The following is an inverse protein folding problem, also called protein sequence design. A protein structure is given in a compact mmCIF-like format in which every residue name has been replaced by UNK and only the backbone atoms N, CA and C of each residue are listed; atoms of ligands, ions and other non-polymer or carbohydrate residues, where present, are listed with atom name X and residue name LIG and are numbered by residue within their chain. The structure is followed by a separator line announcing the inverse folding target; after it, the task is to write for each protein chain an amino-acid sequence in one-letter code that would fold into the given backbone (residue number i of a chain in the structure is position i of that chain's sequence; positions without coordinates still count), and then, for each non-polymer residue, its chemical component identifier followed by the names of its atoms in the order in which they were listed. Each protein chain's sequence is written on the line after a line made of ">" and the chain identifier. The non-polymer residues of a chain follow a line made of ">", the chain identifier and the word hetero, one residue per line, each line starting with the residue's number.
data_IF_391320822707
#
_entry.id   IF_391320822707
#
_cell.length_a   1.000
_cell.length_b   1.000
_cell.length_c   1.000
_cell.angle_alpha   90.00
_cell.angle_beta   90.00
_cell.angle_gamma   90.00
#
_symmetry.space_group_name_H-M   'P 1'
#
loop_
_entity.id
_entity.type
_entity.pdbx_description
1 polymer ?
#
# COMPACT_ATOMS: atom_id res chain seq x y z
N UNK A 1 9.78 -25.36 25.91
CA UNK A 1 10.42 -23.98 25.92
C UNK A 1 10.49 -23.60 24.54
N UNK A 2 10.36 -22.16 23.86
CA UNK A 2 10.58 -22.00 22.69
C UNK A 2 11.61 -22.38 22.00
N UNK A 3 11.88 -22.59 20.70
CA UNK A 3 12.85 -23.35 20.16
C UNK A 3 14.46 -22.21 20.25
N UNK A 4 15.10 -22.72 20.99
CA UNK A 4 16.64 -21.74 21.42
C UNK A 4 16.96 -21.31 20.25
N UNK A 5 17.05 -22.03 18.62
CA UNK A 5 17.75 -21.53 17.90
C UNK A 5 17.31 -20.47 17.30
N UNK A 6 15.59 -20.06 17.16
CA UNK A 6 15.51 -18.97 16.21
C UNK A 6 15.07 -17.95 17.33
N UNK A 7 14.94 -18.24 18.55
CA UNK A 7 15.60 -16.91 19.74
C UNK A 7 16.88 -16.42 19.11
N UNK A 8 17.82 -17.26 18.97
CA UNK A 8 18.93 -16.65 18.93
C UNK A 8 19.44 -16.23 17.67
N UNK A 9 18.68 -16.49 16.49
CA UNK A 9 18.78 -15.71 15.47
C UNK A 9 18.04 -14.77 15.18
N UNK A 10 17.04 -14.51 16.01
CA UNK A 10 16.26 -12.74 15.74
C UNK A 10 17.61 -12.10 16.95
N UNK A 11 18.08 -13.03 18.36
CA UNK A 11 19.22 -11.98 18.62
C UNK A 11 20.41 -11.46 18.23
N UNK A 12 21.07 -12.48 17.15
CA UNK A 12 21.70 -12.31 16.22
C UNK A 12 21.62 -11.43 15.38
N UNK A 13 20.36 -11.23 14.35
CA UNK A 13 20.06 -9.98 14.21
C UNK A 13 19.77 -8.71 14.38
N UNK A 14 19.63 -8.46 15.57
CA UNK A 14 19.47 -7.63 16.39
C UNK A 14 21.12 -7.16 16.74
N UNK A 15 22.06 -7.74 16.78
CA UNK A 15 23.21 -7.71 17.34
C UNK A 15 24.31 -7.27 15.92
N UNK A 16 24.01 -7.75 15.03
CA UNK A 16 24.60 -7.53 13.33
C UNK A 16 24.39 -6.24 13.21
N UNK A 17 22.96 -5.86 13.74
CA UNK A 17 22.53 -4.45 12.64
C UNK A 17 22.72 -3.16 13.84
N UNK A 18 22.71 -3.80 14.93
CA UNK A 18 22.77 -2.55 16.36
C UNK A 18 24.09 -2.53 17.03
N UNK A 19 24.27 -1.71 17.70
CA UNK A 19 25.46 -1.68 19.09
C UNK A 19 24.71 -2.68 20.10
N UNK A 20 23.14 -3.11 20.47
CA UNK A 20 22.80 -3.89 21.17
C UNK A 20 23.80 -5.13 21.33
N UNK A 21 23.46 -5.69 22.38
CA UNK A 21 24.22 -7.10 22.82
C UNK A 21 23.62 -8.08 23.52
N UNK A 22 23.18 -9.07 23.91
CA UNK A 22 22.02 -9.77 24.34
C UNK A 22 22.81 -10.12 25.10
N UNK A 23 23.33 -10.49 26.70
CA UNK A 23 23.99 -11.35 27.60
C UNK A 23 23.40 -12.70 28.08
N UNK A 24 23.73 -13.75 27.83
CA UNK A 24 22.79 -14.74 29.00
C UNK A 24 22.24 -14.14 30.54
N UNK A 25 21.80 -14.18 30.94
CA UNK A 25 21.38 -13.81 32.72
C UNK A 25 21.71 -14.94 33.40
N UNK A 26 22.12 -14.60 34.31
CA UNK A 26 22.25 -15.59 35.62
C UNK A 26 20.36 -16.03 36.05
N UNK A 27 20.43 -17.29 36.24
CA UNK A 27 18.67 -18.04 36.46
C UNK A 27 18.66 -17.02 37.97
N UNK A 28 19.62 -16.98 38.61
CA UNK A 28 19.17 -16.27 40.04
C UNK A 28 19.34 -14.55 39.72
N UNK A 29 19.16 -14.37 38.35
CA UNK A 29 19.56 -12.80 38.37
C UNK A 29 18.09 -11.64 38.79
N UNK A 30 18.27 -10.54 39.70
CA UNK A 30 17.11 -9.81 40.19
C UNK A 30 17.40 -8.66 39.40
N UNK A 31 18.35 -8.36 38.17
CA UNK A 31 18.47 -7.21 37.67
C UNK A 31 17.51 -7.47 36.32
N UNK A 32 16.93 -6.53 35.44
CA UNK A 32 15.96 -6.56 34.12
C UNK A 32 16.38 -7.56 32.82
N UNK A 33 15.66 -8.51 32.81
CA UNK A 33 16.40 -9.39 31.83
C UNK A 33 15.31 -9.86 30.90
N UNK A 34 15.41 -10.20 29.74
CA UNK A 34 14.30 -10.73 28.86
C UNK A 34 13.94 -12.65 29.19
N UNK A 35 13.18 -12.87 29.39
CA UNK A 35 13.17 -14.13 29.23
C UNK A 35 11.68 -14.81 28.44
N UNK A 36 12.77 -15.61 27.56
CA UNK A 36 12.02 -15.95 26.21
C UNK A 36 11.04 -17.42 26.46
N UNK A 37 9.91 -17.38 26.74
CA UNK A 37 8.64 -18.43 27.41
C UNK A 37 7.87 -18.87 26.25
N UNK A 38 7.28 -19.72 26.01
CA UNK A 38 6.24 -20.25 25.68
C UNK A 38 4.93 -20.30 26.07
N UNK A 39 4.26 -18.96 26.01
CA UNK A 39 3.28 -19.02 26.36
C UNK A 39 1.80 -18.61 25.16
N UNK A 40 1.30 -18.18 25.41
CA UNK A 40 -0.10 -17.96 24.48
C UNK A 40 0.35 -16.97 23.59
N UNK A 41 0.34 -17.24 22.20
CA UNK A 41 0.49 -15.94 21.39
C UNK A 41 1.94 -15.38 21.35
N UNK A 42 2.16 -14.58 20.72
CA UNK A 42 3.39 -14.03 20.42
C UNK A 42 3.01 -12.44 20.93
N UNK A 43 3.91 -12.13 22.28
CA UNK A 43 4.09 -10.75 22.66
C UNK A 43 5.46 -10.61 23.66
N UNK A 44 5.03 -9.26 23.97
CA UNK A 44 6.49 -9.01 24.89
C UNK A 44 5.55 -7.19 25.08
N UNK A 45 6.58 -7.46 26.47
CA UNK A 45 6.06 -5.99 27.35
C UNK A 45 7.00 -4.74 26.38
N UNK A 46 6.58 -3.46 25.81
CA UNK A 46 7.75 -2.57 25.54
C UNK A 46 8.04 -1.44 26.89
N UNK A 47 9.60 -1.67 26.12
CA UNK A 47 10.47 -0.83 27.20
C UNK A 47 11.01 -2.49 28.57
N UNK A 48 11.34 -1.59 29.62
CA UNK A 48 11.38 -2.10 30.75
C UNK A 48 10.90 -2.07 31.23
N UNK A 49 10.43 -3.36 31.93
CA UNK A 49 8.90 -3.31 32.66
C UNK A 49 9.17 -3.74 34.06
N UNK A 50 9.97 -4.08 34.62
CA UNK A 50 10.08 -4.64 36.47
C UNK A 50 11.47 -4.83 36.58
N UNK A 51 11.38 -4.79 38.07
CA UNK A 51 12.92 -5.49 38.59
C UNK A 51 12.97 -7.13 38.48
N UNK A 52 13.53 -7.60 38.05
CA UNK A 52 13.61 -9.45 37.35
C UNK A 52 13.05 -9.39 36.23
N UNK A 53 13.10 -11.18 35.41
CA UNK A 53 13.13 -11.14 34.26
C UNK A 53 11.30 -10.88 33.95
N UNK A 54 11.56 -10.26 32.52
CA UNK A 54 10.30 -9.35 31.83
C UNK A 54 10.21 -10.90 30.62
N UNK A 55 8.65 -11.54 30.64
CA UNK A 55 8.47 -12.32 29.70
C UNK A 55 8.54 -12.02 28.08
N UNK A 56 9.60 -12.66 27.50
CA UNK A 56 8.97 -12.20 25.73
C UNK A 56 8.26 -13.95 25.68
N UNK A 57 7.15 -13.92 25.24
CA UNK A 57 5.72 -14.83 24.58
C UNK A 57 6.55 -15.07 22.91
N UNK A 58 7.24 -16.52 22.65
CA UNK A 58 7.27 -16.81 21.71
C UNK A 58 6.02 -18.56 21.28
N UNK A 59 5.16 -18.33 21.54
CA UNK A 59 4.26 -19.32 21.30
C UNK A 59 3.78 -20.53 19.70
N UNK A 60 3.10 -21.73 19.89
CA UNK A 60 3.11 -22.77 19.44
C UNK A 60 3.67 -21.65 17.67
N UNK A 61 3.13 -20.85 17.30
CA UNK A 61 3.19 -20.50 15.89
C UNK A 61 4.02 -18.83 16.01
N UNK A 62 4.72 -18.88 16.49
CA UNK A 62 5.50 -17.79 16.63
C UNK A 62 6.78 -17.71 16.09
N UNK A 63 7.54 -18.97 16.03
CA UNK A 63 8.77 -19.72 15.98
C UNK A 63 9.89 -18.99 14.37
N UNK A 64 9.36 -17.81 14.10
CA UNK A 64 10.33 -17.68 13.22
C UNK A 64 10.71 -16.33 13.50
N UNK A 65 12.09 -15.70 12.90
CA UNK A 65 13.08 -15.22 12.80
C UNK A 65 12.74 -13.41 13.21
N UNK A 66 11.96 -12.93 12.28
CA UNK A 66 11.15 -11.82 12.25
C UNK A 66 10.23 -11.71 13.22
N UNK A 67 9.58 -12.92 13.90
CA UNK A 67 8.46 -12.62 14.98
C UNK A 67 9.36 -12.55 16.17
N UNK A 68 11.03 -13.03 16.40
CA UNK A 68 11.29 -12.89 17.54
C UNK A 68 11.87 -11.72 17.25
N UNK A 69 12.19 -11.07 15.96
CA UNK A 69 13.02 -9.54 15.82
C UNK A 69 11.92 -8.82 16.69
N UNK A 70 10.47 -9.03 16.04
CA UNK A 70 9.42 -8.47 16.39
C UNK A 70 8.86 -7.87 17.92
N UNK A 71 9.21 -9.08 18.57
CA UNK A 71 9.04 -9.08 19.86
C UNK A 71 9.96 -8.35 21.16
N UNK A 72 11.52 -8.69 20.24
CA UNK A 72 12.69 -7.81 21.03
C UNK A 72 12.50 -6.64 21.23
N UNK A 73 12.29 -6.31 19.44
CA UNK A 73 11.73 -4.90 19.51
C UNK A 73 10.52 -4.06 19.84
N UNK A 74 9.72 -5.00 20.74
CA UNK A 74 9.19 -3.81 22.28
C UNK A 74 9.57 -4.53 22.96
N UNK A 75 10.62 -5.13 23.44
CA UNK A 75 11.01 -5.25 24.73
C UNK A 75 12.03 -4.11 24.86
N UNK A 76 13.01 -4.08 23.56
CA UNK A 76 13.68 -2.49 23.37
C UNK A 76 13.01 -1.57 23.32
N UNK A 77 12.17 -0.99 23.81
CA UNK A 77 10.79 0.22 23.85
C UNK A 77 10.21 0.45 22.56
N UNK A 78 10.44 0.04 20.95
CA UNK A 78 9.90 0.13 19.89
C UNK A 78 8.08 -0.08 20.18
N UNK A 79 7.25 0.61 20.01
CA UNK A 79 5.73 0.47 19.83
C UNK A 79 5.63 -0.16 18.05
N UNK A 80 4.22 -0.27 18.07
CA UNK A 80 3.74 -0.70 16.50
C UNK A 80 3.84 0.89 15.59
N UNK A 81 4.71 0.58 14.42
CA UNK A 81 4.61 1.88 13.47
C UNK A 81 3.37 2.47 13.04
N UNK A 82 2.51 1.34 13.14
CA UNK A 82 0.71 1.83 12.83
C UNK A 82 0.21 2.83 14.18
N UNK A 83 1.01 3.31 15.39
CA UNK A 83 0.68 3.97 16.08
C UNK A 83 1.35 5.46 16.09
N UNK A 84 1.95 5.70 15.16
CA UNK A 84 2.60 7.07 15.43
C UNK A 84 1.91 8.25 14.76
N UNK A 85 2.14 9.39 15.17
CA UNK A 85 0.78 10.05 15.31
C UNK A 85 0.62 10.89 13.49
N UNK A 86 1.99 10.34 12.61
CA UNK A 86 2.62 10.88 11.43
C UNK A 86 1.96 9.91 9.92
N UNK A 87 1.24 9.05 10.89
CA UNK A 87 0.97 7.17 9.91
C UNK A 87 -0.29 7.75 8.87
N UNK A 88 -1.12 8.75 9.04
CA UNK A 88 -2.22 9.11 8.13
C UNK A 88 -1.76 9.54 7.10
N UNK A 89 -0.55 10.04 6.67
CA UNK A 89 0.16 10.81 5.20
C UNK A 89 0.43 9.15 4.52
N UNK A 90 0.31 8.31 5.08
CA UNK A 90 1.03 6.94 4.96
C UNK A 90 0.79 5.93 4.67
N UNK A 91 -0.70 5.75 5.48
CA UNK A 91 -1.68 4.67 5.58
C UNK A 91 -3.19 5.01 5.69
N UNK A 92 -3.96 4.33 5.53
CA UNK A 92 -5.39 4.61 5.95
C UNK A 92 -6.16 3.52 6.63
N UNK A 93 -6.60 3.99 7.95
CA UNK A 93 -7.02 2.62 8.64
C UNK A 93 -8.51 2.84 8.73
N UNK A 94 -9.28 1.86 8.44
CA UNK A 94 -10.63 1.45 8.22
C UNK A 94 -11.12 0.50 9.50
N UNK A 95 -11.26 1.52 10.52
CA UNK A 95 -12.28 1.07 11.79
C UNK A 95 -13.09 0.33 11.84
N UNK A 96 -14.24 0.65 10.48
CA UNK A 96 -15.07 -0.16 10.31
C UNK A 96 -14.81 -1.92 9.99
N UNK A 97 -13.71 -2.33 9.54
CA UNK A 97 -13.05 -3.76 9.38
C UNK A 97 -12.55 -4.33 10.41
N UNK A 98 -12.40 -3.39 12.21
CA UNK A 98 -11.41 -3.66 12.84
C UNK A 98 -12.81 -4.70 13.72
N UNK A 99 -11.89 -5.63 14.41
CA UNK A 99 -13.16 -5.99 15.83
C UNK A 99 -12.75 -4.69 16.72
N UNK A 100 -14.27 -4.36 16.98
CA UNK A 100 -14.48 -3.45 18.04
C UNK A 100 -13.38 -3.70 19.85
N UNK A 101 -12.99 -5.04 19.83
CA UNK A 101 -12.16 -4.64 21.10
C UNK A 101 -10.81 -4.56 20.58
N UNK A 102 -10.33 -4.47 19.56
CA UNK A 102 -9.08 -4.59 19.13
C UNK A 102 -8.76 -2.96 18.89
N UNK A 103 -9.94 -1.80 18.46
CA UNK A 103 -9.16 -0.63 17.82
C UNK A 103 -8.27 0.16 18.70
N UNK A 104 -8.52 -0.08 20.05
CA UNK A 104 -7.05 0.39 20.33
C UNK A 104 -5.48 0.43 20.30
N UNK A 105 -5.43 -0.66 19.63
CA UNK A 105 -4.33 -1.15 19.51
C UNK A 105 -3.68 -0.10 17.78
N UNK A 106 -5.02 0.67 17.37
CA UNK A 106 -4.72 1.51 16.22
C UNK A 106 -4.80 2.64 16.67
N UNK A 107 -4.81 3.06 18.01
CA UNK A 107 -4.45 4.43 18.29
C UNK A 107 -3.39 4.87 18.75
N UNK A 108 -3.65 6.30 17.81
CA UNK A 108 -2.05 7.39 17.23
C UNK A 108 -1.58 7.58 18.99
N UNK A 109 -0.28 7.25 19.06
CA UNK A 109 0.08 8.00 20.50
C UNK A 109 1.20 9.18 19.75
N UNK A 110 0.75 10.14 20.38
CA UNK A 110 1.63 11.49 19.99
C UNK A 110 2.69 11.71 20.11
N UNK A 111 3.51 10.73 21.28
CA UNK A 111 5.00 11.09 21.80
C UNK A 111 5.82 9.90 21.18
N UNK A 112 5.15 9.24 20.24
CA UNK A 112 6.28 8.72 19.50
C UNK A 112 7.26 9.19 18.77
N UNK A 113 8.48 8.56 18.67
CA UNK A 113 9.92 9.25 18.31
C UNK A 113 9.48 9.55 16.40
N UNK A 114 9.26 10.34 15.57
CA UNK A 114 9.10 10.57 14.56
C UNK A 114 10.51 11.13 13.95
N UNK A 115 11.72 11.14 14.22
CA UNK A 115 13.31 11.23 13.92
C UNK A 115 13.47 10.30 12.64
N UNK A 116 13.54 9.21 13.04
CA UNK A 116 12.75 8.40 11.13
C UNK A 116 11.57 8.52 10.49
N UNK A 117 12.05 8.61 9.38
CA UNK A 117 10.76 8.53 8.59
C UNK A 117 10.10 7.36 9.01
N UNK A 118 8.27 7.58 9.02
CA UNK A 118 7.48 6.26 8.85
C UNK A 118 7.92 5.29 7.55
N UNK A 119 7.70 3.85 8.27
CA UNK A 119 8.62 3.02 7.34
C UNK A 119 7.51 1.83 7.61
N UNK A 120 6.77 1.67 6.13
CA UNK A 120 5.64 0.89 5.71
C UNK A 120 6.33 -0.69 5.86
N UNK A 121 7.92 -1.49 5.59
CA UNK A 121 8.17 -2.35 5.73
C UNK A 121 8.96 -2.27 7.39
N UNK A 122 8.38 -1.74 7.99
CA UNK A 122 9.25 -1.79 9.76
C UNK A 122 8.73 -3.67 9.68
N UNK A 123 9.11 -3.94 10.72
CA UNK A 123 9.02 -5.13 11.61
C UNK A 123 7.82 -4.77 12.84
N UNK A 124 7.95 -3.41 12.67
CA UNK A 124 6.63 -3.14 13.66
C UNK A 124 5.46 -2.82 13.69
N UNK A 125 5.54 -2.72 11.75
CA UNK A 125 4.12 -2.72 11.00
C UNK A 125 2.85 -3.86 11.03
N UNK A 126 1.76 -3.59 11.48
CA UNK A 126 0.98 -4.30 11.06
C UNK A 126 0.66 -4.50 9.83
N UNK A 127 0.42 -6.09 9.27
CA UNK A 127 -0.49 -6.78 7.77
C UNK A 127 -1.56 -5.31 7.78
N UNK A 128 -1.97 -6.00 6.48
CA UNK A 128 -3.24 -5.28 5.27
C UNK A 128 -4.57 -6.10 6.35
N UNK A 129 -4.51 -6.78 6.66
CA UNK A 129 -6.03 -7.63 7.47
C UNK A 129 -5.55 -7.38 9.01
N UNK A 130 -4.90 -7.23 9.78
CA UNK A 130 -4.43 -7.44 11.25
C UNK A 130 -6.16 -7.36 11.79
N UNK A 131 -6.26 -7.73 12.79
CA UNK A 131 -7.66 -7.95 13.25
C UNK A 131 -8.72 -7.31 13.02
N UNK A 132 -8.70 -7.89 11.67
CA UNK A 132 -10.03 -8.15 10.44
C UNK A 132 -11.30 -8.48 11.56
N UNK A 133 -12.04 -8.16 11.24
CA UNK A 133 -13.88 -8.59 11.81
C UNK A 133 -14.22 -9.45 11.14
N UNK A 134 -14.14 -9.10 9.82
CA UNK A 134 -15.32 -9.63 8.41
C UNK A 134 -14.33 -9.90 7.16
N UNK A 135 -12.53 -10.23 7.91
CA UNK A 135 -11.85 -10.57 6.64
C UNK A 135 -11.35 -9.23 5.23
N UNK A 136 -12.07 -8.46 5.25
CA UNK A 136 -11.28 -7.15 4.73
C UNK A 136 -10.71 -6.09 5.48
N UNK A 137 -10.04 -5.96 4.32
CA UNK A 137 -8.98 -4.93 4.70
C UNK A 137 -8.77 -3.90 5.79
N UNK A 138 -8.02 -3.46 7.01
CA UNK A 138 -7.82 -2.63 7.79
C UNK A 138 -7.11 -1.85 7.92
N UNK A 139 -5.94 -2.02 6.94
CA UNK A 139 -4.73 -1.10 6.86
C UNK A 139 -4.56 -0.90 5.19
N UNK A 140 -4.47 0.27 4.77
CA UNK A 140 -4.70 0.19 3.55
C UNK A 140 -3.50 1.33 3.11
N UNK A 141 -2.59 1.19 2.47
CA UNK A 141 -1.34 2.39 2.13
C UNK A 141 -1.74 3.01 1.14
N UNK A 142 -1.33 4.40 1.64
CA UNK A 142 -1.61 5.31 0.45
C UNK A 142 -1.00 5.55 -0.60
N UNK A 143 0.11 4.73 -1.34
CA UNK A 143 0.28 4.63 -2.49
C UNK A 143 0.13 2.86 -2.39
N UNK A 144 -0.83 2.60 -3.55
CA UNK A 144 -1.44 1.26 -3.33
C UNK A 144 -0.52 0.41 -3.68
N UNK A 145 0.38 0.77 -4.72
CA UNK A 145 1.35 -0.10 -5.25
C UNK A 145 2.37 -0.43 -4.30
N UNK A 146 2.31 0.05 -2.88
CA UNK A 146 2.78 -0.63 -1.66
C UNK A 146 2.75 -1.60 -0.82
N UNK A 147 1.13 -1.61 -1.01
CA UNK A 147 0.22 -2.45 -0.31
C UNK A 147 0.68 -4.01 0.15
N UNK A 148 2.07 -4.53 -0.76
CA UNK A 148 2.20 -5.78 -0.66
C UNK A 148 3.59 -5.40 0.69
N UNK A 149 4.04 -4.44 0.79
CA UNK A 149 5.39 -3.73 1.67
C UNK A 149 4.79 -4.26 3.12
N UNK A 150 3.46 -4.11 3.65
CA UNK A 150 2.94 -4.02 5.29
C UNK A 150 3.28 -5.76 5.36
N UNK A 151 3.40 -5.74 6.59
CA UNK A 151 3.98 -7.25 7.25
C UNK A 151 4.80 -8.19 6.49
N UNK A 152 5.95 -8.08 5.77
CA UNK A 152 6.32 -8.94 5.06
C UNK A 152 7.21 -9.79 5.99
N UNK A 153 7.40 -8.72 7.23
CA UNK A 153 8.22 -9.58 8.27
C UNK A 153 7.61 -10.87 8.43
N UNK A 154 5.93 -10.90 8.71
CA UNK A 154 5.28 -12.07 9.49
C UNK A 154 5.62 -13.33 8.14
N UNK A 155 5.59 -12.83 7.21
CA UNK A 155 5.38 -13.68 5.39
C UNK A 155 6.36 -15.08 5.75
N UNK A 156 5.90 -16.43 5.67
CA UNK A 156 6.52 -17.84 5.92
C UNK A 156 7.58 -17.73 5.03
N UNK A 157 7.70 -17.06 3.89
CA UNK A 157 8.93 -17.51 2.69
C UNK A 157 9.85 -16.23 2.36
N UNK A 158 9.65 -15.44 3.41
CA UNK A 158 10.74 -14.01 3.33
C UNK A 158 11.26 -14.16 4.84
N UNK A 159 12.44 -14.80 5.35
CA UNK A 159 13.09 -14.46 6.54
C UNK A 159 13.54 -13.06 6.55
N UNK A 160 12.80 -12.21 6.61
CA UNK A 160 12.89 -10.85 6.69
C UNK A 160 12.89 -10.40 8.26
N UNK A 161 13.96 -9.90 8.60
CA UNK A 161 14.17 -9.20 9.81
C UNK A 161 13.91 -7.65 9.91
N UNK A 162 14.56 -6.50 10.52
CA UNK A 162 14.76 -5.34 10.96
C UNK A 162 14.85 -4.94 9.38
N UNK A 163 14.20 -3.73 9.00
CA UNK A 163 14.04 -2.89 7.96
C UNK A 163 15.46 -2.26 8.04
N UNK A 164 15.88 -1.08 7.14
CA UNK A 164 16.74 -0.24 7.11
C UNK A 164 16.55 0.86 8.47
N UNK A 165 15.44 1.33 8.33
CA UNK A 165 14.04 2.44 9.52
C UNK A 165 14.49 1.88 10.64
N UNK A 166 14.08 0.25 11.12
CA UNK A 166 13.82 -0.23 11.95
C UNK A 166 15.18 -0.28 12.90
N UNK A 167 16.17 -0.96 12.27
CA UNK A 167 17.90 -0.65 12.33
C UNK A 167 18.54 1.34 12.55
N UNK A 168 18.47 2.00 11.77
CA UNK A 168 18.61 3.52 12.27
C UNK A 168 18.08 3.57 13.69
N UNK A 169 16.65 3.54 13.75
CA UNK A 169 15.72 3.92 15.03
C UNK A 169 16.16 3.30 15.90
N UNK A 170 16.35 1.94 15.89
CA UNK A 170 17.37 1.50 17.42
C UNK A 170 18.38 2.28 17.82
N UNK A 171 19.48 2.27 16.52
CA UNK A 171 20.95 2.88 16.63
C UNK A 171 20.53 4.23 16.87
N UNK A 172 19.70 5.07 16.82
CA UNK A 172 19.50 6.17 17.02
C UNK A 172 19.50 6.24 18.82
N UNK A 173 18.16 5.86 19.20
CA UNK A 173 17.65 6.01 20.56
C UNK A 173 18.48 5.22 21.63
N UNK A 174 19.64 4.08 20.59
CA UNK A 174 20.39 3.65 22.26
C UNK A 174 22.16 4.15 22.04
N UNK A 175 22.10 5.59 21.08
CA UNK A 175 23.32 6.28 20.91
C UNK A 175 24.26 5.20 19.96
N UNK A 176 24.25 4.23 19.49
CA UNK A 176 24.95 3.79 18.49
C UNK A 176 25.62 4.92 17.13
N UNK A 177 24.84 5.90 17.19
CA UNK A 177 25.61 6.41 16.10
C UNK A 177 26.25 7.50 16.20
N UNK A 178 25.99 8.10 17.49
CA UNK A 178 26.92 8.79 18.85
C UNK A 178 28.53 8.11 18.42
N UNK A 179 27.98 6.86 19.00
CA UNK A 179 29.62 5.67 19.48
C UNK A 179 29.92 5.86 18.40
N UNK A 180 29.74 5.50 17.63
CA UNK A 180 30.67 5.15 15.85
C UNK A 180 31.42 6.57 15.40
N UNK A 181 30.09 7.22 15.73
CA UNK A 181 31.02 8.59 15.03
C UNK A 181 32.22 8.61 15.94
N UNK A 182 31.90 8.71 17.22
CA UNK A 182 33.39 9.06 17.77
C UNK A 182 34.42 7.89 17.66
N UNK A 183 34.19 6.57 17.66
CA UNK A 183 34.96 6.01 17.21
C UNK A 183 35.34 5.86 15.94
N UNK A 184 35.23 6.24 14.90
CA UNK A 184 36.06 6.99 13.68
C UNK A 184 36.40 8.34 13.37
N UNK A 185 36.64 9.30 14.29
CA UNK A 185 37.08 10.47 14.69
C UNK A 185 36.31 11.36 13.71
N UNK A 186 34.45 11.43 13.35
CA UNK A 186 33.92 11.90 12.81
C UNK A 186 32.90 12.92 13.44
N UNK A 187 32.53 14.27 13.38
CA UNK A 187 31.81 15.10 14.37
C UNK A 187 30.15 15.09 13.47
N UNK A 188 29.97 14.26 12.47
CA UNK A 188 28.75 14.26 12.09
C UNK A 188 28.42 13.30 10.73
N UNK A 189 27.29 12.84 10.82
CA UNK A 189 27.41 11.73 9.92
C UNK A 189 27.53 11.89 8.38
N UNK A 190 28.53 11.30 7.47
CA UNK A 190 28.99 11.68 6.61
C UNK A 190 27.77 10.85 5.40
N UNK A 191 26.74 10.29 5.93
CA UNK A 191 26.09 9.64 4.80
C UNK A 191 24.71 10.20 4.26
N UNK A 192 24.43 10.36 3.02
CA UNK A 192 22.96 10.96 2.70
C UNK A 192 22.17 9.69 2.49
N UNK A 193 20.77 10.39 2.08
CA UNK A 193 19.77 9.73 1.37
C UNK A 193 19.17 8.95 2.45
N UNK A 194 19.26 9.41 4.23
CA UNK A 194 18.81 8.81 5.38
C UNK A 194 20.07 7.65 5.60
N UNK A 195 20.94 7.61 4.78
CA UNK A 195 22.28 6.32 5.44
C UNK A 195 22.40 7.02 6.65
N UNK A 196 23.22 5.67 7.50
CA UNK A 196 23.89 6.36 8.42
C UNK A 196 25.60 5.60 8.91
N UNK A 197 26.15 5.92 9.41
CA UNK A 197 27.61 5.44 9.79
C UNK A 197 27.61 4.00 10.69
N UNK A 198 28.15 3.37 10.49
CA UNK A 198 28.13 1.31 11.00
C UNK A 198 29.25 1.62 11.78
N UNK A 199 29.32 0.77 12.55
CA UNK A 199 30.37 0.23 13.34
C UNK A 199 31.92 -0.09 12.70
N UNK A 200 32.22 -0.31 11.07
CA UNK A 200 33.24 -0.50 10.34
C UNK A 200 33.38 1.25 9.81
N UNK A 201 32.87 1.95 10.26
CA UNK A 201 33.56 3.23 9.79
C UNK A 201 32.89 3.55 8.21
N UNK A 202 31.43 2.73 7.84
CA UNK A 202 31.29 2.86 6.53
C UNK A 202 29.89 3.70 6.43
N UNK A 203 29.00 4.00 5.29
CA UNK A 203 27.86 4.32 5.73
C UNK A 203 27.22 2.87 5.34
N UNK A 204 26.18 2.78 6.08
CA UNK A 204 25.08 1.57 5.79
C UNK A 204 23.55 2.65 5.30
N UNK A 205 23.46 1.83 3.68
CA UNK A 205 22.53 2.51 2.98
C UNK A 205 21.48 2.16 2.80
N UNK A 206 19.95 3.09 2.82
CA UNK A 206 19.11 2.39 2.60
C UNK A 206 18.51 1.74 1.40
N UNK A 207 17.77 0.86 1.15
CA UNK A 207 17.12 0.03 0.10
C UNK A 207 17.03 1.20 -1.18
N UNK A 208 17.50 1.03 -1.90
CA UNK A 208 17.55 2.24 -3.70
C UNK A 208 18.74 2.93 -3.65
N UNK A 209 19.62 3.11 -2.56
CA UNK A 209 20.76 4.09 -2.46
C UNK A 209 22.19 3.18 -2.11
N UNK A 210 22.83 3.47 -3.05
CA UNK A 210 24.63 2.65 -3.29
C UNK A 210 25.80 3.53 -3.31
N UNK A 211 26.92 3.48 -3.49
CA UNK A 211 28.21 4.47 -2.61
C UNK A 211 28.88 4.69 -1.39
N UNK A 212 29.81 5.24 -1.19
CA UNK A 212 30.19 5.41 0.07
C UNK A 212 29.89 6.12 1.10
N UNK A 213 29.14 7.11 0.45
CA UNK A 213 28.21 7.98 1.06
C UNK A 213 26.61 7.75 1.30
N UNK A 214 26.37 7.18 0.30
CA UNK A 214 24.67 6.56 -0.16
C UNK A 214 24.37 7.82 -0.85
N UNK A 215 24.97 8.60 -1.43
CA UNK A 215 24.80 9.62 -2.67
C UNK A 215 24.18 9.39 -3.83
N UNK A 216 24.36 7.85 -4.35
CA UNK A 216 24.22 7.32 -5.81
C UNK A 216 22.48 6.97 -5.34
N UNK A 217 21.82 7.65 -6.18
CA UNK A 217 20.43 7.09 -5.57
C UNK A 217 19.95 6.50 -7.10
N UNK A 218 19.56 4.90 -7.17
CA UNK A 218 19.13 4.09 -8.35
C UNK A 218 17.51 4.24 -7.95
N UNK A 219 16.80 4.30 -7.04
CA UNK A 219 15.65 4.54 -6.56
C UNK A 219 15.40 5.07 -5.17
N UNK A 220 14.21 5.67 -5.03
CA UNK A 220 13.66 6.00 -3.83
C UNK A 220 13.68 4.48 -2.69
N UNK A 221 13.28 5.00 -1.38
CA UNK A 221 13.40 3.99 -0.94
C UNK A 221 12.00 3.12 -0.86
N UNK A 222 11.10 3.95 -1.20
CA UNK A 222 9.91 2.77 -1.43
C UNK A 222 9.38 2.45 -2.81
N UNK A 223 10.25 3.12 -3.74
CA UNK A 223 10.55 2.37 -5.54
C UNK A 223 10.83 1.16 -5.84
N UNK A 224 12.31 0.93 -4.61
CA UNK A 224 12.57 -0.21 -4.56
C UNK A 224 12.19 -1.26 -4.00
N UNK A 225 11.17 -0.88 -3.31
CA UNK A 225 10.02 -1.96 -2.11
C UNK A 225 9.40 -2.53 -2.99
N UNK A 226 9.07 -1.49 -3.93
CA UNK A 226 7.60 -2.34 -5.16
C UNK A 226 7.74 -3.48 -5.83
N UNK A 227 7.05 -4.48 -5.84
CA UNK A 227 6.70 -5.99 -6.45
C UNK A 227 7.30 -5.43 -7.75
N UNK A 228 8.44 -6.09 -8.18
CA UNK A 228 8.65 -6.30 -10.06
C UNK A 228 7.10 -6.83 -10.70
N UNK A 229 6.27 -7.51 -10.37
CA UNK A 229 5.61 -7.81 -10.72
C UNK A 229 4.38 -6.41 -11.03
N UNK A 230 3.95 -5.76 -10.42
CA UNK A 230 2.92 -4.68 -10.03
C UNK A 230 3.00 -3.73 -11.36
N UNK A 231 2.21 -3.40 -11.44
CA UNK A 231 1.89 -2.44 -13.37
C UNK A 231 0.79 -1.37 -12.88
N UNK A 232 1.43 -0.46 -13.39
CA UNK A 232 -0.05 0.62 -13.80
C UNK A 232 -0.44 0.66 -15.05
N UNK A 233 -1.74 0.47 -14.98
CA UNK A 233 -2.43 -0.28 -16.56
C UNK A 233 -3.32 0.85 -16.74
N UNK A 234 -3.04 1.57 -18.23
CA UNK A 234 -3.94 2.71 -18.53
C UNK A 234 -4.26 2.81 -20.01
N UNK A 235 -4.02 1.21 -20.41
CA UNK A 235 -4.36 0.47 -21.92
C UNK A 235 -4.79 -0.64 -21.78
N UNK A 236 -5.70 -1.28 -22.48
CA UNK A 236 -6.34 -2.41 -22.46
C UNK A 236 -5.57 -3.36 -22.66
N UNK A 237 -5.37 -4.85 -22.11
CA UNK A 237 -3.66 -5.73 -21.91
C UNK A 237 -4.51 -6.74 -21.04
N UNK A 238 -4.08 -7.86 -21.56
CA UNK A 238 -3.95 -9.29 -20.26
C UNK A 238 -3.26 -9.03 -19.40
N UNK A 239 -3.29 -9.52 -17.99
CA UNK A 239 -2.83 -9.24 -16.33
C UNK A 239 -2.57 -10.82 -16.57
N UNK A 240 -1.41 -11.15 -15.43
CA UNK A 240 -1.48 -12.69 -15.45
C UNK A 240 -0.81 -12.05 -13.67
N UNK A 241 -0.61 -13.36 -13.01
CA UNK A 241 -0.19 -13.72 -11.78
C UNK A 241 1.32 -14.26 -11.80
N UNK A 242 2.56 -14.40 -11.47
CA UNK A 242 3.66 -14.74 -12.40
C UNK A 242 3.96 -15.73 -12.39
N UNK A 243 4.50 -16.10 -13.69
CA UNK A 243 4.54 -17.75 -13.70
C UNK A 243 3.59 -18.19 -14.89
N UNK A 244 2.21 -18.01 -14.29
CA UNK A 244 1.11 -18.24 -15.00
C UNK A 244 1.48 -18.73 -16.52
N UNK A 245 0.70 -19.94 -17.05
CA UNK A 245 0.18 -21.20 -16.27
C UNK A 245 0.75 -22.24 -15.24
N UNK A 246 1.99 -21.95 -15.23
CA UNK A 246 2.79 -22.65 -13.89
C UNK A 246 2.83 -22.07 -12.66
N UNK A 247 2.55 -22.45 -11.83
CA UNK A 247 2.52 -22.11 -10.08
C UNK A 247 2.86 -21.01 -9.98
N UNK A 248 2.49 -19.92 -8.74
CA UNK A 248 3.32 -19.09 -8.49
C UNK A 248 3.80 -19.22 -7.31
N UNK A 249 5.33 -18.47 -6.64
CA UNK A 249 5.97 -18.91 -5.74
C UNK A 249 5.30 -17.95 -4.51
N UNK A 250 5.64 -18.74 -3.58
CA UNK A 250 5.18 -18.10 -2.31
C UNK A 250 5.55 -16.93 -1.60
N UNK A 251 4.66 -16.36 -1.00
CA UNK A 251 5.59 -14.48 -0.64
C UNK A 251 5.27 -13.66 -1.70
N UNK A 252 4.53 -14.52 -2.96
CA UNK A 252 4.27 -13.75 -4.40
C UNK A 252 3.43 -12.45 -3.63
N UNK A 253 3.69 -11.17 -4.36
CA UNK A 253 2.32 -10.24 -4.14
C UNK A 253 2.77 -9.39 -5.57
N UNK A 254 1.36 -8.26 -6.22
CA UNK A 254 1.21 -7.71 -6.95
C UNK A 254 0.21 -6.67 -7.02
N UNK A 255 0.40 -5.60 -7.64
CA UNK A 255 -0.60 -4.74 -7.69
C UNK A 255 -1.06 -4.18 -8.90
N UNK A 256 -2.10 -4.42 -9.68
CA UNK A 256 -2.89 -3.92 -10.47
C UNK A 256 -3.19 -2.79 -10.27
N UNK A 257 -2.74 -1.33 -10.67
CA UNK A 257 -3.38 0.08 -10.75
C UNK A 257 -4.04 0.05 -11.92
N UNK A 258 -5.24 -0.09 -12.41
CA UNK A 258 -5.90 -0.16 -13.85
C UNK A 258 -6.62 1.22 -12.89
N UNK A 259 -5.91 2.39 -14.66
CA UNK A 259 -6.26 3.69 -14.96
C UNK A 259 -7.28 4.18 -15.95
N UNK A 260 -8.79 3.69 -16.20
CA UNK A 260 -9.20 4.00 -17.34
C UNK A 260 -8.79 5.79 -17.91
N UNK A 261 -9.50 5.95 -19.06
CA UNK A 261 -8.91 7.12 -19.52
C UNK A 261 -10.33 8.03 -19.49
N UNK A 262 -10.22 9.30 -19.21
CA UNK A 262 -12.17 10.62 -18.90
C UNK A 262 -13.29 9.39 -19.28
N UNK A 263 -13.95 9.31 -18.25
CA UNK A 263 -14.98 9.27 -19.09
C UNK A 263 -15.08 7.28 -19.35
N UNK A 264 -14.24 6.54 -18.98
CA UNK A 264 -14.68 5.23 -18.86
C UNK A 264 -14.51 4.60 -17.77
N UNK A 265 -14.91 3.49 -17.54
CA UNK A 265 -14.42 2.86 -16.19
C UNK A 265 -13.90 1.72 -16.79
N UNK A 266 -12.82 1.24 -15.78
CA UNK A 266 -11.96 -0.05 -15.86
C UNK A 266 -12.84 -1.21 -15.74
N UNK A 267 -12.59 -2.19 -16.80
CA UNK A 267 -13.35 -3.38 -16.05
C UNK A 267 -12.45 -4.45 -16.51
N UNK A 268 -12.19 -5.37 -15.68
CA UNK A 268 -11.24 -6.61 -15.36
C UNK A 268 -12.05 -7.58 -15.68
N UNK A 269 -12.08 -8.56 -16.80
CA UNK A 269 -12.55 -10.13 -16.76
C UNK A 269 -11.69 -11.05 -16.63
N UNK A 270 -12.09 -11.80 -15.46
CA UNK A 270 -11.86 -13.01 -15.44
C UNK A 270 -11.50 -13.98 -15.90
N UNK A 271 -10.20 -14.96 -17.10
CA UNK A 271 -10.21 -15.18 -17.82
C UNK A 271 -9.99 -16.75 -17.40
N UNK A 272 -9.06 -17.12 -16.23
CA UNK A 272 -9.07 -18.13 -15.53
C UNK A 272 -8.45 -17.61 -13.71
N UNK A 273 -8.99 -18.51 -13.58
CA UNK A 273 -8.36 -18.03 -11.46
C UNK A 273 -8.26 -19.84 -10.60
N UNK A 274 -7.19 -19.76 -9.73
CA UNK A 274 -7.13 -20.89 -9.29
C UNK A 274 -6.02 -20.41 -7.97
N UNK A 275 -6.41 -19.66 -6.98
CA UNK A 275 -5.93 -19.31 -5.86
C UNK A 275 -5.98 -20.41 -4.44
N UNK A 276 -5.10 -20.39 -3.71
CA UNK A 276 -5.46 -21.24 -2.10
C UNK A 276 -6.46 -20.81 -1.61
N UNK A 277 -7.43 -21.74 -0.68
CA UNK A 277 -8.67 -22.06 -0.41
C UNK A 277 -9.19 -21.16 0.35
N UNK A 278 -10.26 -20.72 0.72
CA UNK A 278 -10.69 -20.04 1.67
C UNK A 278 -10.20 -20.63 3.13
N UNK A 279 -10.71 -20.33 4.32
CA UNK A 279 -10.20 -20.29 5.72
C UNK A 279 -11.50 -21.54 6.56
N UNK A 280 -11.76 -21.94 7.70
CA UNK A 280 -12.47 -22.73 8.05
C UNK A 280 -13.77 -21.16 8.01
N UNK A 281 -13.34 -20.11 7.83
CA UNK A 281 -14.39 -19.22 8.56
C UNK A 281 -15.03 -18.68 6.99
N UNK A 282 -14.71 -19.11 5.92
CA UNK A 282 -14.96 -18.82 4.69
C UNK A 282 -14.72 -17.27 4.38
N UNK A 283 -13.37 -17.09 4.88
CA UNK A 283 -11.90 -15.97 4.56
C UNK A 283 -11.31 -15.99 3.96
N UNK A 284 -10.90 -15.29 2.70
CA UNK A 284 -9.39 -15.38 1.75
C UNK A 284 -8.53 -14.78 2.96
N UNK A 285 -7.84 -15.67 3.82
CA UNK A 285 -6.25 -15.15 4.27
C UNK A 285 -5.26 -15.23 4.30
N UNK A 286 -4.78 -15.90 3.17
CA UNK A 286 -3.70 -16.48 2.67
C UNK A 286 -3.52 -15.97 1.27
N UNK A 287 -3.96 -16.75 0.22
CA UNK A 287 -4.07 -16.34 -0.96
C UNK A 287 -5.18 -15.44 -1.51
N UNK A 288 -5.01 -14.71 -2.03
CA UNK A 288 -6.47 -14.13 -2.54
C UNK A 288 -6.01 -12.80 -3.70
N UNK A 289 -7.22 -11.98 -4.29
CA UNK A 289 -7.11 -10.91 -5.28
C UNK A 289 -8.24 -10.05 -4.35
N UNK A 290 -7.61 -8.85 -3.69
CA UNK A 290 -8.46 -8.22 -3.19
C UNK A 290 -8.66 -7.17 -4.71
N UNK A 291 -10.25 -7.11 -4.66
CA UNK A 291 -10.33 -5.90 -5.95
C UNK A 291 -11.00 -4.18 -4.66
N UNK A 292 -10.75 -3.62 -5.14
CA UNK A 292 -10.86 -2.08 -4.61
C UNK A 292 -11.22 -0.91 -5.87
N UNK A 293 -12.67 -1.06 -5.42
CA UNK A 293 -13.13 0.22 -6.65
C UNK A 293 -13.55 1.83 -6.12
N UNK A 294 -12.68 2.45 -6.88
CA UNK A 294 -11.74 3.79 -6.22
C UNK A 294 -11.36 4.27 -4.97
N UNK A 295 -11.74 3.60 -3.78
CA UNK A 295 -11.68 3.18 -2.24
C UNK A 295 -9.95 3.23 -1.99
N UNK A 296 -9.30 3.13 -1.05
CA UNK A 296 -7.93 3.07 -0.84
C UNK A 296 -8.44 1.74 0.28
N UNK A 297 -9.44 0.98 0.82
CA UNK A 297 -9.60 -0.22 1.39
C UNK A 297 -10.78 -0.57 1.00
N UNK A 298 -11.98 0.23 0.65
CA UNK A 298 -12.95 -0.47 0.16
C UNK A 298 -13.09 -1.43 -0.97
N UNK A 299 -13.15 -2.60 -0.65
CA UNK A 299 -12.93 -3.70 -1.45
C UNK A 299 -13.34 -5.08 -1.11
N UNK A 300 -13.11 -5.47 -1.78
CA UNK A 300 -13.63 -7.67 -1.41
C UNK A 300 -12.54 -8.75 -2.06
N UNK A 301 -12.81 -9.62 -1.34
CA UNK A 301 -11.35 -10.34 -1.39
C UNK A 301 -11.88 -11.78 -2.45
N UNK A 302 -11.37 -11.97 -2.96
CA UNK A 302 -11.77 -13.59 -3.64
C UNK A 302 -10.55 -14.18 -3.62
N UNK A 303 -10.77 -15.78 -3.59
CA UNK A 303 -9.22 -16.49 -3.60
C UNK A 303 -10.47 -17.87 -3.92
N UNK A 304 -9.23 -19.39 -4.10
CA UNK A 304 -9.67 -20.69 -4.38
C UNK A 304 -10.32 -20.82 -6.02
N UNK A 305 -11.08 -21.29 -6.11
CA UNK A 305 -11.46 -21.39 -7.97
C UNK A 305 -13.17 -20.55 -7.89
N UNK A 306 -13.26 -20.06 -6.70
CA UNK A 306 -15.06 -19.37 -7.05
C UNK A 306 -15.52 -18.87 -7.93
N UNK A 307 -14.63 -18.05 -8.34
CA UNK A 307 -14.60 -16.83 -9.74
C UNK A 307 -14.97 -17.60 -11.08
N UNK A 308 -16.02 -17.46 -11.30
CA UNK A 308 -16.33 -18.58 -12.75
C UNK A 308 -15.54 -17.28 -14.00
N UNK A 309 -15.19 -18.06 -14.79
CA UNK A 309 -14.23 -17.24 -15.88
C UNK A 309 -15.56 -16.67 -17.06
N UNK A 310 -14.98 -15.89 -17.36
CA UNK A 310 -16.14 -14.27 -17.38
C UNK A 310 -16.58 -13.67 -16.93
N UNK A 311 -16.35 -13.90 -15.69
CA UNK A 311 -16.69 -12.96 -14.14
C UNK A 311 -16.20 -11.24 -14.25
N UNK A 312 -16.51 -10.55 -14.47
CA UNK A 312 -16.25 -8.71 -14.68
C UNK A 312 -16.00 -8.11 -13.58
N UNK A 313 -15.25 -7.46 -13.11
CA UNK A 313 -15.45 -6.69 -11.81
C UNK A 313 -15.08 -5.22 -13.08
N UNK A 314 -16.05 -4.25 -12.22
CA UNK A 314 -16.13 -3.26 -13.29
C UNK A 314 -16.21 -2.18 -12.11
N UNK A 315 -15.00 -0.92 -12.38
CA UNK A 315 -15.07 0.18 -11.11
C UNK A 315 -16.06 1.31 -10.86
N UNK A 316 -17.04 1.61 -10.56
CA UNK A 316 -17.77 3.20 -10.62
C UNK A 316 -17.33 4.32 -11.21
N UNK A 317 -16.03 4.21 -11.04
CA UNK A 317 -15.56 5.52 -11.83
C UNK A 317 -13.79 5.42 -12.38
N UNK A 318 -12.55 5.68 -12.66
CA UNK A 318 -11.97 5.65 -13.32
C UNK A 318 -10.74 4.80 -12.86
N UNK A 319 -10.52 4.19 -11.85
CA UNK A 319 -9.66 3.74 -11.15
C UNK A 319 -9.88 2.15 -10.53
N UNK A 320 -9.45 1.17 -10.58
CA UNK A 320 -9.89 0.06 -9.85
C UNK A 320 -8.25 -0.38 -9.50
N UNK A 321 -8.46 -1.29 -8.38
CA UNK A 321 -7.01 -1.43 -8.19
C UNK A 321 -7.67 -3.05 -7.49
N UNK A 322 -6.13 -4.05 -8.48
CA UNK A 322 -6.00 -5.21 -8.17
C UNK A 322 -4.90 -5.51 -7.28
N UNK A 323 -5.44 -5.83 -5.92
CA UNK A 323 -4.22 -6.37 -4.74
C UNK A 323 -3.79 -7.98 -4.57
N UNK A 324 -2.93 -8.76 -5.42
CA UNK A 324 -3.11 -10.39 -5.57
C UNK A 324 -1.31 -10.31 -4.59
N UNK A 325 -2.24 -11.38 -3.33
CA UNK A 325 -1.12 -11.84 -2.80
C UNK A 325 -1.25 -13.45 -2.53
N UNK A 326 -0.09 -13.92 -2.51
CA UNK A 326 -0.15 -15.60 -2.77
C UNK A 326 1.00 -15.70 -1.49
N UNK A 327 0.51 -15.98 -0.47
CA UNK A 327 1.22 -16.57 0.75
C UNK A 327 1.90 -17.47 0.71
N UNK A 328 0.84 -18.45 0.59
CA UNK A 328 1.24 -20.01 0.36
C UNK A 328 1.78 -20.46 -0.59
N UNK A 329 1.79 -20.32 -1.99
CA UNK A 329 2.25 -20.51 -3.22
C UNK A 329 1.59 -21.53 -3.69
N UNK A 330 2.07 -22.24 -4.91
CA UNK A 330 1.76 -23.78 -5.63
C UNK A 330 0.53 -23.58 -6.35
N UNK A 331 -0.51 -22.47 -6.34
CA UNK A 331 -1.39 -22.73 -6.98
C UNK A 331 -1.23 -22.04 -8.87
N UNK A 332 -2.03 -22.45 -9.84
CA UNK A 332 -1.76 -22.15 -10.86
C UNK A 332 -1.88 -20.31 -11.37
N UNK A 333 -2.37 -19.96 -9.90
CA UNK A 333 -2.32 -18.94 -10.02
C UNK A 333 -3.58 -18.00 -10.61
N UNK A 334 -4.01 -16.65 -11.55
CA UNK A 334 -4.99 -16.16 -12.42
C UNK A 334 -4.49 -15.11 -13.52
N UNK A 335 -5.39 -15.29 -14.70
CA UNK A 335 -5.06 -15.21 -15.54
C UNK A 335 -6.56 -13.94 -16.09
N UNK A 336 -6.53 -12.34 -16.39
CA UNK A 336 -7.44 -11.44 -16.68
C UNK A 336 -7.23 -10.43 -17.82
N UNK A 337 -8.33 -10.36 -18.59
CA UNK A 337 -8.42 -9.43 -19.60
C UNK A 337 -8.95 -7.91 -19.06
N UNK A 338 -8.09 -6.97 -19.14
CA UNK A 338 -7.91 -5.54 -18.81
C UNK A 338 -9.12 -4.76 -19.77
N UNK A 339 -10.13 -4.14 -19.78
CA UNK A 339 -10.45 -3.52 -20.79
C UNK A 339 -11.73 -1.77 -19.73
N UNK A 340 -11.86 -1.44 -21.25
CA UNK A 340 -12.86 0.08 -20.63
C UNK A 340 -14.00 0.53 -21.38
N UNK A 341 -14.88 0.58 -20.29
CA UNK A 341 -16.28 0.85 -21.16
C UNK A 341 -16.80 2.22 -20.58
N UNK A 342 -17.54 2.84 -21.01
CA UNK A 342 -17.73 3.77 -21.14
C UNK A 342 -18.87 3.99 -19.60
N UNK A 343 -18.34 5.50 -18.92
CA UNK A 343 -18.80 5.51 -17.47
C UNK A 343 -20.37 6.29 -18.16
N UNK A 344 -21.10 5.70 -17.80
CA UNK A 344 -22.48 6.49 -17.32
C UNK A 344 -22.86 7.89 -16.36
N UNK A 345 -23.06 8.76 -17.56
CA UNK A 345 -23.53 10.01 -16.49
C UNK A 345 -22.07 11.18 -16.68
N UNK A 346 -21.17 10.57 -17.60
CA UNK A 346 -19.96 10.99 -17.56
C UNK A 346 -19.99 12.14 -18.43
N UNK A 347 -19.30 13.77 -18.43
CA UNK A 347 -19.18 14.70 -19.28
C UNK A 347 -17.73 14.54 -19.31
N UNK A 348 -17.14 13.77 -20.73
CA UNK A 348 -16.03 13.86 -21.36
C UNK A 348 -15.69 15.27 -22.25
N UNK A 349 -14.15 15.25 -22.46
CA UNK A 349 -13.37 16.32 -22.78
C UNK A 349 -12.15 15.80 -23.82
N UNK A 350 -11.87 15.22 -24.74
CA UNK A 350 -10.80 14.80 -25.76
C UNK A 350 -9.88 15.91 -26.44
N UNK A 351 -8.79 16.04 -26.80
CA UNK A 351 -8.51 16.56 -27.49
C UNK A 351 -8.44 15.62 -28.91
N UNK A 352 -8.40 16.39 -29.88
CA UNK A 352 -8.22 15.55 -31.50
C UNK A 352 -7.41 14.84 -31.81
N UNK A 353 -6.89 13.86 -32.50
CA UNK A 353 -5.76 13.53 -32.85
C UNK A 353 -5.26 14.37 -34.18
N UNK A 354 -5.82 14.86 -34.53
CA UNK A 354 -5.45 16.18 -35.93
C UNK A 354 -4.88 17.53 -35.13
N UNK A 355 -5.15 17.78 -34.19
CA UNK A 355 -4.60 19.06 -33.25
C UNK A 355 -4.85 19.04 -31.45
N UNK A 356 -3.49 19.88 -31.41
CA UNK A 356 -3.51 19.35 -29.86
C UNK A 356 -5.02 20.72 -28.70
N UNK A 357 -4.80 21.83 -29.84
CA UNK A 357 -5.86 23.16 -29.73
C UNK A 357 -7.33 22.74 -29.44
N UNK A 358 -7.65 21.41 -30.19
CA UNK A 358 -9.38 21.20 -30.65
C UNK A 358 -9.48 19.99 -29.37
N UNK A 359 -10.68 20.32 -28.84
CA UNK A 359 -11.79 19.42 -28.03
C UNK A 359 -12.54 18.68 -28.82
N UNK A 360 -13.04 18.02 -28.45
CA UNK A 360 -14.63 17.36 -28.69
C UNK A 360 -14.66 16.98 -27.35
N UNK A 361 -16.35 18.18 -27.00
CA UNK A 361 -17.34 17.93 -26.07
C UNK A 361 -17.76 17.22 -25.66
N UNK A 362 -18.64 16.37 -24.84
CA UNK A 362 -19.59 15.41 -24.72
C UNK A 362 -20.27 14.93 -24.17
N UNK A 363 -21.89 15.20 -24.01
CA UNK A 363 -22.63 14.80 -22.55
C UNK A 363 -22.72 13.54 -22.31
N UNK A 364 -23.54 12.69 -21.16
CA UNK A 364 -23.35 11.40 -21.10
C UNK A 364 -24.24 10.95 -22.00
N UNK A 365 -24.06 9.57 -22.63
CA UNK A 365 -24.57 8.62 -23.04
C UNK A 365 -24.23 8.86 -24.47
N UNK A 366 -23.50 10.14 -25.30
CA UNK A 366 -23.54 10.23 -26.67
C UNK A 366 -22.66 8.90 -26.98
N UNK A 367 -23.21 8.89 -28.43
CA UNK A 367 -24.29 9.29 -29.09
C UNK A 367 -25.44 8.93 -28.65
N UNK A 368 -25.46 7.67 -28.07
CA UNK A 368 -26.93 7.62 -27.11
C UNK A 368 -28.12 8.58 -26.20
N UNK A 369 -29.03 8.43 -26.16
CA UNK A 369 -29.47 9.21 -25.18
C UNK A 369 -29.47 8.55 -24.30
N UNK A 370 -29.63 10.14 -22.97
CA UNK A 370 -29.65 9.51 -21.85
C UNK A 370 -30.73 10.10 -21.21
N UNK A 371 -31.60 8.81 -20.10
CA UNK A 371 -33.24 9.11 -19.51
C UNK A 371 -33.07 9.89 -18.29
N UNK A 372 -32.09 10.09 -18.01
CA UNK A 372 -31.36 10.63 -16.29
C UNK A 372 -30.99 12.79 -16.74
N UNK A 373 -31.46 13.55 -15.68
CA UNK A 373 -30.86 14.80 -15.80
C UNK A 373 -29.45 14.55 -15.91
N UNK A 374 -28.81 15.79 -16.27
CA UNK A 374 -27.25 15.80 -16.06
C UNK A 374 -26.58 17.48 -16.36
N UNK A 375 -25.80 17.58 -15.58
CA UNK A 375 -24.95 18.68 -16.04
C UNK A 375 -23.89 18.61 -15.87
N UNK A 376 -23.23 19.09 -17.71
CA UNK A 376 -21.74 19.42 -17.72
C UNK A 376 -21.17 20.26 -17.27
N UNK A 377 -19.74 20.28 -16.57
CA UNK A 377 -18.86 21.70 -17.33
C UNK A 377 -17.69 20.77 -17.22
N UNK A 378 -16.95 21.91 -18.57
CA UNK A 378 -15.45 21.49 -19.47
C UNK A 378 -14.99 22.19 -18.87
N UNK A 379 -13.64 21.74 -18.56
CA UNK A 379 -11.69 22.57 -18.72
C UNK A 379 -11.67 22.69 -19.94
N UNK A 380 -11.35 23.83 -20.63
CA UNK A 380 -10.14 23.59 -21.60
C UNK A 380 -8.97 24.90 -21.33
N UNK A 381 -7.75 23.73 -21.13
CA UNK A 381 -6.74 24.47 -20.92
C UNK A 381 -6.32 25.49 -22.32
N UNK A 382 -5.76 26.54 -22.07
CA UNK A 382 -5.64 27.39 -23.11
C UNK A 382 -4.47 28.25 -23.08
N UNK A 383 -3.28 27.98 -24.12
CA UNK A 383 -1.58 29.18 -23.63
C UNK A 383 -2.78 30.74 -24.36
N UNK A 384 -2.16 31.35 -23.52
CA UNK A 384 -1.94 32.78 -23.51
C UNK A 384 -1.33 33.69 -24.96
N UNK A 385 -1.98 34.32 -25.56
CA UNK A 385 -3.05 34.55 -25.98
C UNK A 385 -4.00 33.85 -27.24
N UNK A 386 -5.13 33.30 -26.80
CA UNK A 386 -5.73 32.47 -27.92
C UNK A 386 -7.37 32.78 -28.18
N UNK A 387 -8.03 32.70 -29.09
CA UNK A 387 -9.41 33.48 -29.00
C UNK A 387 -10.15 31.46 -29.01
N UNK A 388 -10.97 31.03 -28.06
CA UNK A 388 -11.40 30.12 -28.13
C UNK A 388 -12.57 29.98 -29.04
N UNK A 389 -12.75 29.12 -29.64
CA UNK A 389 -13.88 28.90 -30.31
C UNK A 389 -14.25 27.79 -30.09
N UNK A 390 -16.27 27.67 -30.00
CA UNK A 390 -17.10 26.67 -29.55
C UNK A 390 -17.82 26.17 -31.11
N UNK A 391 -17.50 25.19 -31.53
CA UNK A 391 -18.72 24.75 -32.77
C UNK A 391 -19.68 23.59 -32.38
N UNK A 392 -20.39 23.88 -32.60
CA UNK A 392 -21.75 22.74 -31.61
C UNK A 392 -21.77 21.84 -33.30
N UNK A 393 -21.78 20.81 -33.13
CA UNK A 393 -21.77 20.07 -34.38
C UNK A 393 -23.06 18.94 -34.22
N UNK A 394 -23.48 18.58 -33.07
CA UNK A 394 -24.49 18.15 -33.16
C UNK A 394 -25.32 18.12 -31.66
N UNK A 395 -26.68 18.44 -31.80
CA UNK A 395 -27.16 18.55 -30.43
C UNK A 395 -28.67 17.78 -30.68
N UNK A 396 -29.36 16.85 -29.81
CA UNK A 396 -30.18 16.37 -29.56
C UNK A 396 -30.80 16.33 -28.09
N UNK A 397 -31.67 17.26 -27.82
CA UNK A 397 -32.74 17.43 -26.67
C UNK A 397 -33.77 16.80 -26.82
N UNK A 398 -34.22 16.01 -25.54
CA UNK A 398 -35.75 15.01 -25.39
C UNK A 398 -36.20 16.28 -25.95
N UNK A 399 -37.69 16.10 -27.06
CA UNK A 399 -38.55 17.13 -27.49
C UNK A 399 -38.32 17.47 -28.48
N UNK A 400 -37.33 17.81 -29.33
CA UNK A 400 -37.88 18.40 -30.62
C UNK A 400 -36.90 17.24 -32.01
N UNK A 401 -38.43 17.24 -32.80
CA UNK A 401 -37.64 16.61 -34.08
C UNK A 401 -37.13 18.15 -34.64
N UNK A 402 -36.02 17.06 -35.58
CA UNK A 402 -35.21 18.25 -36.49
C UNK A 402 -35.54 19.40 -37.01
N UNK A 403 -35.70 20.65 -36.27
CA UNK A 403 -35.21 21.50 -36.77
C UNK A 403 -34.70 22.68 -35.73
N UNK A 404 -33.47 23.37 -36.16
CA UNK A 404 -32.76 24.89 -36.01
C UNK A 404 -33.38 25.01 -34.46
N UNK A 405 -32.82 24.85 -33.26
CA UNK A 405 -32.63 25.83 -32.30
C UNK A 405 -33.10 27.28 -32.26
N UNK A 406 -34.31 27.67 -32.12
CA UNK A 406 -34.61 28.35 -31.53
C UNK A 406 -34.26 28.68 -30.00
N UNK A 407 -33.38 29.64 -29.11
CA UNK A 407 -32.87 29.31 -28.34
C UNK A 407 -34.65 30.02 -27.43
N UNK A 408 -35.06 29.41 -26.76
CA UNK A 408 -36.13 29.69 -25.68
C UNK A 408 -36.78 28.06 -24.72
N UNK A 409 -35.66 26.93 -25.17
CA UNK A 409 -35.93 25.93 -23.62
C UNK A 409 -34.98 26.04 -22.91
N UNK A 410 -35.55 26.48 -21.73
CA UNK A 410 -34.63 26.25 -20.35
C UNK A 410 -34.03 25.28 -19.75
N UNK A 411 -34.15 24.07 -20.80
CA UNK A 411 -34.07 22.91 -20.19
C UNK A 411 -31.88 22.55 -20.64
N UNK A 412 -31.86 23.43 -21.73
CA UNK A 412 -30.26 23.04 -22.23
C UNK A 412 -29.52 24.32 -22.51
N UNK A 413 -29.12 25.06 -21.30
CA UNK A 413 -28.21 26.25 -21.78
C UNK A 413 -26.88 25.89 -21.51
N UNK A 414 -25.84 26.15 -22.76
CA UNK A 414 -24.56 26.06 -23.06
C UNK A 414 -23.99 26.99 -22.48
N UNK A 415 -23.51 27.47 -21.18
CA UNK A 415 -22.55 28.69 -20.95
C UNK A 415 -21.48 28.87 -20.74
N UNK A 416 -20.61 29.47 -20.82
CA UNK A 416 -18.96 29.70 -21.39
C UNK A 416 -18.38 30.79 -20.49
N UNK A 417 -17.68 30.24 -19.19
CA UNK A 417 -16.91 31.46 -18.47
C UNK A 417 -15.53 31.21 -18.39
N UNK A 418 -15.39 32.79 -18.41
CA UNK A 418 -13.90 32.91 -18.33
C UNK A 418 -13.21 32.69 -17.21
N UNK A 419 -11.80 32.60 -17.58
CA UNK A 419 -10.97 32.44 -15.84
C UNK A 419 -11.49 33.22 -14.65
N UNK A 420 -11.39 34.62 -15.39
CA UNK A 420 -12.00 35.82 -14.31
C UNK A 420 -13.55 35.81 -14.10
N UNK A 421 -14.21 34.78 -14.19
CA UNK A 421 -15.84 34.71 -13.72
C UNK A 421 -16.71 35.52 -14.54
N UNK A 422 -16.31 35.93 -15.62
CA UNK A 422 -17.19 36.31 -16.80
C UNK A 422 -18.03 34.95 -17.28
N UNK A 423 -18.78 34.94 -17.22
CA UNK A 423 -19.83 33.97 -17.90
C UNK A 423 -20.93 34.43 -19.30
N UNK A 424 -20.44 33.68 -20.42
CA UNK A 424 -21.91 33.86 -21.47
C UNK A 424 -22.82 33.04 -21.97
N UNK A 425 -23.97 33.52 -21.91
CA UNK A 425 -25.13 32.08 -22.19
C UNK A 425 -25.33 32.37 -23.79
#
# INVERSE_FOLDING_TARGET
>A
MPEKAVVMQGLDHWEALTCLRFVPANATSLLPHLQFRRLAGCRSGVGIEKAGGQNVSIGANCNKMGIVVHEVGHAIGLYHEIRRPDRDTHVAVNEHNILPHELYNFHKMHWLDTTVTYDLSSVMHYHTLEWSANGRTTVATRDPMLQGVLGGWKRSSLSLGLSHRDAFLANHIYGCLEQWLGQCGLKRNPCDNEGYLGPSCTCVCPSGTTGRTCDTVKASYYEHLKSPCSQHITSPTTIASPRYPAHYDAGTWCVYRVEAPQCHAPEVTVLDMELGPQDRRHHCHTDYIEVRNESLYDGFLVCGSEVAPGTVWRASGVTLILYFRGEAGGFRGFQASVSFSPLPGCCGSHPTTSSPTTYYLHTPGYPSPVTTPFNCSYSIPVDSPMKVVVKVKSVRVEGETAALARTQDPACSLTLCQPHGRCHR
#
